data_IF_676865388525
#
_entry.id   IF_676865388525
#
_cell.length_a   1.000
_cell.length_b   1.000
_cell.length_c   1.000
_cell.angle_alpha   90.00
_cell.angle_beta   90.00
_cell.angle_gamma   90.00
#
_symmetry.space_group_name_H-M   'P 1'
#
loop_
_entity.id
_entity.type
_entity.pdbx_description
1 polymer ?
#
# COMPACT_ATOMS: atom_id res chain seq x y z
N UNK A 1 10.51 20.00 1.28
CA UNK A 1 9.31 19.23 2.10
C UNK A 1 8.71 18.58 0.49
N UNK A 2 7.99 19.04 -0.50
CA UNK A 2 7.57 18.60 -1.85
C UNK A 2 8.41 17.87 -2.67
N UNK A 3 9.57 18.25 -2.90
CA UNK A 3 10.93 18.19 -3.09
C UNK A 3 11.66 16.62 -2.28
N UNK A 4 11.34 16.49 -1.40
CA UNK A 4 11.76 15.03 -0.44
C UNK A 4 10.68 14.32 -0.80
N UNK A 5 9.37 14.94 -0.63
CA UNK A 5 8.67 13.64 -0.67
C UNK A 5 8.42 12.88 -2.63
N UNK A 6 8.80 13.66 -3.04
CA UNK A 6 9.13 13.41 -4.74
C UNK A 6 10.13 12.14 -4.79
N UNK A 7 11.39 12.62 -3.90
CA UNK A 7 12.80 12.27 -4.33
C UNK A 7 12.25 10.81 -3.48
N UNK A 8 11.73 10.53 -2.33
CA UNK A 8 11.51 9.21 -1.93
C UNK A 8 10.29 8.52 -2.26
N UNK A 9 9.59 8.66 -2.80
CA UNK A 9 8.35 7.82 -3.87
C UNK A 9 9.24 7.90 -5.50
N UNK A 10 10.01 8.49 -5.60
CA UNK A 10 10.89 8.04 -6.99
C UNK A 10 11.91 6.60 -6.16
N UNK A 11 12.35 6.90 -4.88
CA UNK A 11 13.30 5.74 -4.47
C UNK A 11 12.13 4.16 -4.53
N UNK A 12 11.14 4.63 -3.84
CA UNK A 12 10.13 3.54 -3.95
C UNK A 12 10.01 2.87 -4.73
N UNK A 13 10.02 3.57 -6.00
CA UNK A 13 9.18 3.09 -7.33
C UNK A 13 10.36 2.64 -7.71
N UNK A 14 11.78 2.93 -8.08
CA UNK A 14 13.08 2.11 -8.15
C UNK A 14 13.31 0.72 -7.45
N UNK A 15 12.65 0.73 -6.53
CA UNK A 15 12.61 -0.27 -5.25
C UNK A 15 11.22 -1.37 -5.93
N UNK A 16 10.30 -0.67 -5.61
CA UNK A 16 9.37 -2.08 -5.50
C UNK A 16 8.35 -2.35 -6.74
N UNK A 17 8.64 -0.93 -7.94
CA UNK A 17 7.81 -1.59 -9.13
C UNK A 17 8.07 -2.35 -9.78
N UNK A 18 7.45 -3.76 -10.02
CA UNK A 18 7.70 -4.60 -10.90
C UNK A 18 7.39 -4.53 -12.42
N UNK A 19 7.24 -3.61 -12.49
CA UNK A 19 6.90 -3.25 -13.94
C UNK A 19 7.86 -2.67 -14.98
N UNK A 20 8.76 -2.33 -13.93
CA UNK A 20 9.97 -1.77 -14.01
C UNK A 20 11.12 -3.13 -13.96
N UNK A 21 11.95 -3.42 -15.26
CA UNK A 21 12.66 -4.65 -15.56
C UNK A 21 14.00 -4.21 -14.20
N UNK A 22 14.31 -2.52 -14.51
CA UNK A 22 15.79 -2.26 -13.76
C UNK A 22 15.46 -1.88 -12.09
N UNK A 23 14.14 -2.02 -11.54
CA UNK A 23 13.94 -2.43 -10.32
C UNK A 23 14.54 -2.84 -9.66
N UNK A 24 14.85 -2.97 -7.92
CA UNK A 24 14.97 -3.86 -7.43
C UNK A 24 14.50 -5.46 -7.11
N UNK A 25 13.12 -5.24 -6.77
CA UNK A 25 12.70 -6.30 -6.85
C UNK A 25 12.41 -7.01 -8.17
N UNK A 26 12.48 -6.36 -9.41
CA UNK A 26 12.51 -7.28 -10.60
C UNK A 26 13.84 -8.19 -10.90
N UNK A 27 15.04 -7.37 -10.01
CA UNK A 27 16.51 -7.92 -10.39
C UNK A 27 16.31 -9.14 -9.16
N UNK A 28 15.41 -9.08 -7.87
CA UNK A 28 15.79 -10.37 -7.07
C UNK A 28 14.84 -11.22 -7.87
N UNK A 29 13.63 -10.50 -8.03
CA UNK A 29 12.92 -12.01 -8.73
C UNK A 29 13.68 -12.78 -9.86
N UNK A 30 14.66 -11.66 -10.63
CA UNK A 30 15.24 -12.68 -12.04
C UNK A 30 16.47 -13.29 -11.49
N UNK A 31 17.22 -13.13 -10.32
CA UNK A 31 18.52 -13.45 -10.63
C UNK A 31 18.77 -14.90 -9.57
N UNK A 32 17.39 -14.75 -8.77
CA UNK A 32 17.23 -16.09 -7.97
C UNK A 32 18.96 -16.36 -6.85
N UNK A 33 19.85 -15.14 -6.84
CA UNK A 33 21.14 -14.87 -6.26
C UNK A 33 21.09 -13.79 -5.58
N UNK A 34 21.80 -14.29 -4.19
CA UNK A 34 22.03 -13.14 -3.15
C UNK A 34 22.30 -11.18 -3.90
N UNK A 35 21.86 -10.48 -4.11
CA UNK A 35 22.27 -9.09 -4.56
C UNK A 35 22.41 -8.20 -3.41
N UNK A 36 23.48 -7.66 -3.18
CA UNK A 36 23.06 -6.27 -2.35
C UNK A 36 21.71 -5.49 -1.90
N UNK A 37 20.88 -5.70 -1.19
CA UNK A 37 19.70 -4.82 -0.90
C UNK A 37 19.90 -3.44 -0.37
N UNK A 38 18.86 -2.86 -0.74
CA UNK A 38 18.92 -1.31 -0.23
C UNK A 38 18.53 -1.61 1.27
N UNK A 39 18.77 -0.01 2.03
CA UNK A 39 18.14 -0.25 3.13
C UNK A 39 16.51 -0.38 3.44
N UNK A 40 16.18 0.29 2.11
CA UNK A 40 14.85 0.46 1.48
C UNK A 40 13.96 -0.95 1.69
N UNK A 41 14.93 -1.80 0.93
CA UNK A 41 14.49 -2.92 0.65
C UNK A 41 14.23 -3.87 1.77
N UNK A 42 15.45 -3.93 2.52
CA UNK A 42 16.01 -4.42 3.87
C UNK A 42 14.51 -4.43 4.97
N UNK A 43 14.39 -2.80 5.22
CA UNK A 43 13.24 -2.61 6.01
C UNK A 43 11.75 -2.96 5.80
N UNK A 44 11.74 -3.33 4.37
CA UNK A 44 10.42 -3.64 3.74
C UNK A 44 10.14 -4.89 3.83
N UNK A 45 11.24 -6.03 3.87
CA UNK A 45 11.57 -7.07 4.08
C UNK A 45 10.92 -7.67 5.18
N UNK A 46 12.03 -6.91 6.48
CA UNK A 46 11.68 -7.20 7.90
C UNK A 46 10.33 -6.91 8.45
N UNK A 47 9.25 -5.51 7.82
CA UNK A 47 7.90 -5.12 7.92
C UNK A 47 7.38 -6.33 7.53
N UNK A 48 7.32 -7.07 6.20
CA UNK A 48 6.89 -7.65 5.67
C UNK A 48 6.81 -9.31 6.45
N UNK A 49 8.05 -9.60 6.61
CA UNK A 49 7.88 -10.51 7.37
C UNK A 49 7.06 -10.60 8.85
N UNK A 50 7.36 -9.49 9.41
CA UNK A 50 6.92 -9.46 11.01
C UNK A 50 4.79 -9.76 10.41
N UNK A 51 4.74 -8.96 9.43
CA UNK A 51 3.12 -8.84 9.39
C UNK A 51 2.99 -10.59 9.04
N UNK A 52 3.53 -11.22 8.24
CA UNK A 52 3.44 -12.42 7.52
C UNK A 52 3.09 -13.27 9.02
N UNK A 53 3.89 -13.56 9.83
CA UNK A 53 3.98 -13.66 11.57
C UNK A 53 2.78 -13.51 12.60
N UNK A 54 2.49 -12.04 12.30
CA UNK A 54 1.11 -11.10 12.97
C UNK A 54 -0.23 -12.13 12.47
N UNK A 55 -0.18 -11.63 10.85
CA UNK A 55 -1.64 -12.78 10.31
C UNK A 55 -1.63 -13.79 9.86
N UNK A 56 -0.88 -14.91 10.87
CA UNK A 56 -0.40 -16.47 10.99
C UNK A 56 -0.60 -16.73 9.05
N UNK A 57 0.19 -16.16 8.65
CA UNK A 57 0.53 -16.02 6.91
C UNK A 57 -0.61 -15.69 6.28
N UNK A 58 -1.59 -14.94 6.39
CA UNK A 58 -2.40 -14.20 5.62
C UNK A 58 -2.31 -13.37 4.82
N UNK A 59 -0.97 -12.58 5.30
CA UNK A 59 -0.27 -11.26 4.48
C UNK A 59 1.12 -12.18 4.01
N UNK A 60 1.12 -12.12 2.95
CA UNK A 60 2.56 -13.16 2.25
C UNK A 60 2.79 -12.04 1.15
N UNK A 61 3.73 -11.83 1.19
CA UNK A 61 4.82 -10.97 -0.16
C UNK A 61 5.54 -12.00 -1.43
N UNK A 62 4.94 -13.49 -1.15
CA UNK A 62 5.65 -14.71 -1.78
C UNK A 62 4.41 -15.07 -2.98
N UNK A 63 4.79 -14.57 -3.97
CA UNK A 63 3.54 -15.23 -5.16
C UNK A 63 4.15 -16.46 -6.14
N UNK A 64 3.42 -17.43 -6.32
CA UNK A 64 3.02 -18.30 -7.28
C UNK A 64 4.07 -19.65 -6.70
N UNK A 65 4.44 -20.33 -7.44
CA UNK A 65 5.07 -21.86 -7.43
C UNK A 65 6.92 -21.57 -7.05
N UNK A 66 7.26 -20.06 -8.64
CA UNK A 66 8.53 -19.35 -8.09
C UNK A 66 9.02 -18.85 -6.17
N UNK A 67 7.39 -18.44 -6.27
CA UNK A 67 8.07 -17.48 -4.72
C UNK A 67 8.78 -16.06 -5.34
N UNK A 68 8.42 -15.27 -6.50
CA UNK A 68 8.51 -14.01 -6.69
C UNK A 68 7.95 -13.17 -5.57
N UNK A 69 8.95 -12.17 -5.60
CA UNK A 69 8.09 -11.14 -4.63
C UNK A 69 7.48 -10.20 -4.96
N UNK A 70 6.53 -10.08 -4.51
CA UNK A 70 5.64 -9.02 -4.85
C UNK A 70 5.21 -7.99 -3.56
N UNK A 71 5.30 -6.84 -3.84
CA UNK A 71 4.77 -5.50 -2.59
C UNK A 71 3.51 -4.96 -2.94
N UNK A 72 2.97 -5.58 -3.90
CA UNK A 72 1.64 -4.34 -4.66
C UNK A 72 0.31 -4.20 -3.28
N UNK A 73 0.08 -5.12 -2.42
CA UNK A 73 -0.64 -5.26 -1.42
C UNK A 73 0.59 -3.94 -0.02
N UNK A 74 2.05 -4.03 -0.10
CA UNK A 74 2.13 -3.42 0.59
C UNK A 74 2.84 -1.48 0.73
N UNK A 75 2.87 -1.73 -0.78
CA UNK A 75 4.05 -0.56 -1.00
C UNK A 75 3.39 0.86 -0.86
N UNK A 76 1.76 0.91 -0.74
CA UNK A 76 1.25 2.21 -1.18
C UNK A 76 1.23 1.93 0.54
N UNK A 77 0.48 1.90 1.96
CA UNK A 77 0.96 2.21 3.07
C UNK A 77 1.82 2.12 3.22
N UNK A 78 3.56 1.49 3.02
CA UNK A 78 5.05 1.81 3.51
C UNK A 78 5.38 3.19 2.72
N UNK A 79 4.58 3.66 1.71
CA UNK A 79 4.89 5.18 1.30
C UNK A 79 3.81 6.43 1.98
N UNK A 80 3.25 5.86 2.55
CA UNK A 80 1.90 6.94 3.40
C UNK A 80 2.83 7.08 4.84
N UNK A 81 3.48 5.96 5.61
CA UNK A 81 4.39 5.98 6.25
C UNK A 81 5.51 7.06 6.08
N UNK A 82 5.87 6.57 5.24
CA UNK A 82 7.32 7.24 4.75
C UNK A 82 7.15 8.98 4.65
N UNK A 83 6.25 8.87 4.27
CA UNK A 83 5.43 10.57 3.39
C UNK A 83 5.01 11.23 4.77
N UNK A 84 4.75 10.40 5.68
CA UNK A 84 4.11 11.15 7.03
C UNK A 84 4.92 11.65 8.21
N UNK A 85 6.46 11.27 7.68
CA UNK A 85 8.15 10.96 8.41
C UNK A 85 8.31 12.45 8.17
N UNK A 86 8.26 12.49 6.38
CA UNK A 86 8.92 14.21 6.09
C UNK A 86 7.79 15.02 6.65
N UNK A 87 6.25 14.81 6.38
CA UNK A 87 5.77 15.59 6.96
C UNK A 87 5.43 16.15 8.45
N UNK A 88 6.19 15.44 8.99
CA UNK A 88 6.43 15.18 10.71
C UNK A 88 7.27 16.16 10.80
N UNK A 89 8.73 15.40 10.05
CA UNK A 89 9.68 16.72 10.26
C UNK A 89 9.95 17.54 9.52
N UNK A 90 8.79 18.11 8.37
CA UNK A 90 8.37 19.63 8.18
C UNK A 90 7.79 20.41 9.04
N UNK A 91 7.11 19.96 10.20
CA UNK A 91 6.28 20.34 10.99
C UNK A 91 4.83 20.81 10.57
N UNK A 92 4.61 19.77 9.73
CA UNK A 92 3.14 20.11 9.22
C UNK A 92 2.24 19.32 9.76
N UNK A 93 0.63 19.62 10.76
CA UNK A 93 -0.01 19.30 11.67
C UNK A 93 -1.17 18.68 11.07
N UNK A 94 -1.62 19.24 9.74
CA UNK A 94 -3.09 18.96 9.37
C UNK A 94 -2.46 18.52 8.36
N UNK A 95 -3.08 17.14 7.48
CA UNK A 95 -2.65 16.85 6.15
C UNK A 95 -3.55 16.02 6.07
N UNK A 96 -4.05 15.79 4.63
CA UNK A 96 -4.68 14.72 4.24
C UNK A 96 -4.60 14.23 2.76
N UNK A 97 -3.61 12.87 2.49
CA UNK A 97 -2.87 12.21 1.69
C UNK A 97 -4.31 11.07 0.94
N UNK A 98 -3.94 10.97 -0.19
CA UNK A 98 -4.77 9.84 -1.06
C UNK A 98 -3.73 9.47 -1.91
N UNK A 99 -3.84 8.05 -2.38
CA UNK A 99 -3.10 7.30 -2.66
C UNK A 99 -4.14 6.27 -3.89
N UNK A 100 -4.16 7.13 -4.92
CA UNK A 100 -5.54 6.85 -5.55
C UNK A 100 -6.73 5.53 -5.49
N UNK A 101 -7.61 6.18 -4.62
CA UNK A 101 -8.38 6.11 -3.50
C UNK A 101 -8.53 4.63 -2.68
N UNK A 102 -7.50 4.15 -2.32
CA UNK A 102 -7.51 2.68 -1.79
C UNK A 102 -6.20 2.74 -0.57
N UNK A 103 -5.83 3.86 -0.66
CA UNK A 103 -4.97 4.01 0.66
C UNK A 103 -4.87 5.16 0.95
N UNK A 104 -5.17 5.68 2.06
CA UNK A 104 -5.56 7.37 2.25
C UNK A 104 -4.24 7.39 4.19
N UNK A 105 -4.26 8.78 4.24
CA UNK A 105 -3.87 8.86 5.53
C UNK A 105 -4.51 10.47 5.90
N UNK A 106 -4.84 10.21 6.75
CA UNK A 106 -5.26 11.45 7.86
C UNK A 106 -3.99 12.25 8.81
N UNK A 107 -3.86 13.49 8.72
CA UNK A 107 -2.92 13.99 9.71
C UNK A 107 -3.65 14.82 10.72
N UNK A 108 -4.21 15.08 11.84
CA UNK A 108 -4.66 16.43 12.50
C UNK A 108 -5.94 16.62 12.22
N UNK A 109 -6.35 17.82 11.48
CA UNK A 109 -7.65 17.94 11.06
C UNK A 109 -8.27 18.47 10.19
N UNK A 110 -9.25 18.39 9.66
CA UNK A 110 -9.42 19.37 8.24
C UNK A 110 -9.71 21.14 8.49
N UNK A 111 -9.12 21.62 7.64
CA UNK A 111 -9.26 23.07 8.12
C UNK A 111 -10.30 24.05 8.54
N UNK A 112 -11.34 23.34 7.79
CA UNK A 112 -12.51 24.07 8.30
C UNK A 112 -13.62 22.91 8.85
N UNK A 113 -13.01 21.59 9.48
CA UNK A 113 -13.65 20.70 10.38
C UNK A 113 -13.09 20.06 11.75
N UNK A 114 -13.84 19.28 12.05
CA UNK A 114 -12.74 18.34 13.36
C UNK A 114 -12.07 17.07 12.55
N UNK A 115 -12.42 16.64 11.67
CA UNK A 115 -12.29 15.53 10.97
C UNK A 115 -11.86 15.62 9.48
N UNK A 116 -10.77 14.86 8.40
CA UNK A 116 -10.97 14.44 6.71
C UNK A 116 -12.09 13.32 7.05
N UNK A 117 -12.99 13.64 6.19
CA UNK A 117 -13.79 12.74 5.14
C UNK A 117 -13.31 11.99 4.40
N UNK A 118 -13.97 11.02 4.17
CA UNK A 118 -13.89 10.03 2.78
C UNK A 118 -14.73 9.59 2.36
N UNK A 119 -15.33 9.45 1.39
CA UNK A 119 -16.59 8.77 0.61
C UNK A 119 -16.13 7.72 -0.20
N UNK A 120 -16.58 6.42 0.50
CA UNK A 120 -16.52 5.33 -0.70
C UNK A 120 -17.30 5.15 -1.63
N UNK A 121 -17.45 5.03 -2.87
CA UNK A 121 -18.52 5.07 -3.77
C UNK A 121 -18.33 3.85 -4.51
N UNK A 122 -19.80 2.98 -4.78
CA UNK A 122 -19.03 1.97 -5.97
C UNK A 122 -18.71 2.54 -6.88
N UNK A 123 -17.95 1.57 -7.69
CA UNK A 123 -16.76 1.78 -8.95
C UNK A 123 -18.04 1.96 -10.23
N UNK A 124 -19.19 0.82 -9.86
CA UNK A 124 -19.62 0.60 -11.00
C UNK A 124 -20.47 1.89 -11.30
N UNK A 125 -21.54 2.14 -9.89
CA UNK A 125 -22.98 3.44 -10.11
C UNK A 125 -22.32 4.34 -9.64
N UNK A 126 -21.85 4.54 -8.98
CA UNK A 126 -20.71 5.75 -8.13
C UNK A 126 -22.36 6.53 -7.38
N UNK A 127 -22.52 5.15 -6.51
CA UNK A 127 -22.84 5.20 -5.58
C UNK A 127 -22.73 5.53 -4.22
N UNK A 128 -22.90 6.08 -2.92
CA UNK A 128 -22.21 6.23 -2.18
C UNK A 128 -22.46 5.30 -1.35
N UNK A 129 -21.17 4.19 -1.03
CA UNK A 129 -21.44 3.37 0.42
C UNK A 129 -21.43 3.68 1.30
N UNK A 130 -20.51 4.26 1.97
CA UNK A 130 -19.80 4.92 3.22
C UNK A 130 -19.11 5.97 3.27
N UNK A 131 -19.32 7.55 4.39
CA UNK A 131 -18.48 7.98 4.79
C UNK A 131 -18.11 7.69 6.13
N UNK A 132 -16.69 8.00 6.13
CA UNK A 132 -15.46 7.41 7.01
C UNK A 132 -14.93 9.03 7.35
N UNK A 133 -15.14 9.14 8.63
CA UNK A 133 -14.45 10.47 9.15
C UNK A 133 -13.01 9.77 10.09
N UNK A 134 -11.91 10.69 9.33
CA UNK A 134 -10.82 10.39 10.16
C UNK A 134 -10.05 11.15 10.37
N UNK A 135 -9.52 10.85 11.88
CA UNK A 135 -8.92 12.01 12.82
C UNK A 135 -7.28 11.37 13.16
N UNK A 136 -6.54 11.47 12.43
CA UNK A 136 -5.20 11.05 12.32
C UNK A 136 -4.78 9.69 12.22
N UNK A 137 -6.10 8.84 11.32
CA UNK A 137 -5.82 7.20 11.37
C UNK A 137 -5.54 7.11 9.70
N UNK A 138 -5.57 6.13 9.16
CA UNK A 138 -5.19 5.55 7.83
C UNK A 138 -6.20 4.44 7.13
N UNK A 139 -6.87 4.71 6.49
CA UNK A 139 -7.86 4.02 5.79
C UNK A 139 -6.95 2.83 4.50
N UNK A 140 -7.55 1.58 4.45
CA UNK A 140 -7.51 0.80 2.96
C UNK A 140 -8.42 -0.12 2.84
N UNK A 141 -8.48 0.53 1.14
CA UNK A 141 -9.99 -0.42 0.65
C UNK A 141 -9.07 -1.34 -0.19
N UNK A 142 -9.72 -2.10 -0.19
CA UNK A 142 -9.58 -3.22 -1.23
C UNK A 142 -10.75 -4.19 -1.79
N UNK A 143 -10.95 -4.03 -3.30
CA UNK A 143 -12.11 -5.05 -3.61
C UNK A 143 -11.74 -5.51 -4.76
N UNK A 144 -12.66 -6.29 -5.18
CA UNK A 144 -12.86 -6.63 -7.03
C UNK A 144 -13.64 -5.51 -7.88
N UNK A 145 -13.40 -5.53 -8.66
CA UNK A 145 -14.10 -4.72 -9.14
C UNK A 145 -14.02 -5.46 -11.23
N UNK A 146 -14.93 -5.06 -11.55
CA UNK A 146 -14.77 -5.75 -13.29
C UNK A 146 -13.32 -5.41 -13.94
N UNK A 147 -12.62 -4.54 -13.83
CA UNK A 147 -11.77 -4.10 -14.19
C UNK A 147 -10.16 -4.90 -13.71
N UNK A 148 -10.52 -5.41 -12.23
CA UNK A 148 -9.17 -5.29 -11.42
C UNK A 148 -9.72 -6.82 -10.67
N UNK A 149 -10.46 -7.85 -11.08
CA UNK A 149 -10.99 -8.52 -10.60
C UNK A 149 -9.73 -9.63 -10.54
N UNK A 150 -9.90 -10.09 -9.57
CA UNK A 150 -9.30 -12.01 -9.08
C UNK A 150 -7.76 -11.54 -8.72
N UNK A 151 -7.76 -10.30 -8.13
CA UNK A 151 -6.41 -9.57 -7.65
C UNK A 151 -6.18 -10.28 -5.81
N UNK A 152 -7.18 -10.28 -5.49
CA UNK A 152 -7.37 -11.02 -3.79
C UNK A 152 -7.02 -12.74 -4.22
N UNK A 153 -5.99 -12.60 -3.27
CA UNK A 153 -5.70 -14.30 -3.37
C UNK A 153 -5.76 -14.96 -1.68
N UNK A 154 -6.34 -15.68 -1.53
CA UNK A 154 -6.02 -16.12 -0.13
C UNK A 154 -4.48 -17.24 -0.29
N UNK A 155 -3.91 -16.55 0.34
CA UNK A 155 -2.17 -17.06 0.35
C UNK A 155 -2.23 -18.33 0.59
N UNK A 156 -3.17 -18.66 1.46
CA UNK A 156 -3.00 -20.20 2.44
C UNK A 156 -2.96 -21.45 1.11
N UNK A 157 -4.38 -21.00 0.31
CA UNK A 157 -5.22 -22.00 -0.54
C UNK A 157 -4.53 -21.56 -1.82
N UNK A 158 -4.44 -20.42 -2.31
CA UNK A 158 -3.77 -19.98 -3.45
C UNK A 158 -5.00 -19.67 -4.13
N UNK A 159 -6.49 -19.50 -4.05
CA UNK A 159 -7.37 -19.43 -4.67
C UNK A 159 -7.74 -17.88 -4.72
N UNK A 160 -8.43 -17.28 -5.59
CA UNK A 160 -8.50 -16.03 -5.93
C UNK A 160 -10.70 -16.13 -5.05
N UNK A 161 -10.30 -14.69 -4.56
CA UNK A 161 -11.64 -14.31 -3.95
C UNK A 161 -12.64 -14.21 -5.17
N UNK A 162 -13.24 -14.68 -5.53
CA UNK A 162 -14.08 -14.27 -6.47
C UNK A 162 -15.30 -13.32 -6.41
N UNK A 163 -15.80 -13.09 -5.32
CA UNK A 163 -16.62 -12.12 -4.44
C UNK A 163 -16.48 -10.54 -4.70
N UNK A 164 -17.29 -9.95 -5.10
CA UNK A 164 -17.61 -8.51 -4.98
C UNK A 164 -17.02 -7.81 -3.85
N UNK A 165 -17.11 -8.49 -3.08
CA UNK A 165 -16.93 -7.50 -1.66
C UNK A 165 -15.67 -6.82 -1.32
N UNK A 166 -16.50 -5.50 -0.46
CA UNK A 166 -15.58 -4.78 -0.62
C UNK A 166 -14.31 -4.59 0.60
N UNK A 167 -13.21 -4.79 1.02
CA UNK A 167 -12.74 -4.64 2.28
C UNK A 167 -12.38 -3.08 2.91
N UNK A 168 -12.98 -2.79 3.80
CA UNK A 168 -11.87 -1.45 4.57
C UNK A 168 -11.33 -1.79 5.74
N UNK A 169 -9.95 -1.29 5.89
CA UNK A 169 -9.76 -1.40 7.22
C UNK A 169 -9.11 -0.01 7.26
#
# INVERSE_FOLDING_TARGET
MWTEITKELSALDKTFNRNNPQSEVSLLNASKVDIETSEIMKEALNLCESYLIQTKGLFDISKGEDKDIDFDGFVKGYALRRIALILKAGKVKDAFINFGGTSMMALGKHPYGDCWTFTLEDPETEDEIQEFELRGESLSVSGNTPECGGHIINPLTHKVFEDSTISVV
#
